data_IF_279554423012
#
_entry.id   IF_279554423012
#
_cell.length_a   1.000
_cell.length_b   1.000
_cell.length_c   1.000
_cell.angle_alpha   90.00
_cell.angle_beta   90.00
_cell.angle_gamma   90.00
#
_symmetry.space_group_name_H-M   'P 1'
#
loop_
_entity.id
_entity.type
_entity.pdbx_description
1 polymer ?
#
# COMPACT_ATOMS: atom_id res chain seq x y z
N UNK A 1 -17.09 16.28 -1.54
CA UNK A 1 -16.85 15.93 -2.74
C UNK A 1 -16.32 15.43 -3.38
N UNK A 2 -15.29 14.61 -3.68
CA UNK A 2 -14.20 14.15 -3.80
C UNK A 2 -14.34 14.76 -5.79
N UNK A 3 -13.46 15.41 -5.75
CA UNK A 3 -13.54 15.71 -7.38
C UNK A 3 -13.06 15.34 -8.15
N UNK A 4 -12.02 14.26 -7.45
CA UNK A 4 -11.03 13.40 -8.96
C UNK A 4 -11.75 12.35 -7.98
N UNK A 5 -11.48 10.56 -8.35
CA UNK A 5 -11.81 9.76 -7.33
C UNK A 5 -10.16 9.37 -7.65
N UNK A 6 -9.30 10.63 -6.66
CA UNK A 6 -7.72 10.16 -6.19
C UNK A 6 -7.93 8.71 -5.77
N UNK A 7 -6.86 8.18 -6.31
CA UNK A 7 -6.23 6.93 -5.44
C UNK A 7 -4.95 7.65 -4.95
N UNK A 8 -4.91 7.91 -3.24
CA UNK A 8 -3.70 7.72 -2.69
C UNK A 8 -2.87 6.61 -2.35
N UNK A 9 -1.77 6.84 -2.58
CA UNK A 9 -0.53 5.64 -2.22
C UNK A 9 -0.01 5.48 -0.71
N UNK A 10 -1.22 5.06 -0.22
CA UNK A 10 -0.91 4.77 1.45
C UNK A 10 0.38 3.80 1.84
N UNK A 11 0.67 2.64 0.88
CA UNK A 11 1.22 1.73 1.34
C UNK A 11 2.55 1.30 0.20
N UNK A 12 3.90 0.88 -0.05
CA UNK A 12 3.98 -0.30 -0.81
C UNK A 12 5.37 -1.31 -0.14
N UNK A 13 5.89 -2.30 -0.73
CA UNK A 13 6.52 -2.99 -0.85
C UNK A 13 7.56 -2.95 -2.01
N UNK A 14 8.95 -3.35 -1.52
CA UNK A 14 9.27 -3.13 -2.43
C UNK A 14 10.22 -4.46 -2.68
N UNK A 15 10.37 -5.47 -3.22
CA UNK A 15 10.67 -7.18 -3.40
C UNK A 15 12.19 -7.11 -4.33
N UNK A 16 13.08 -7.86 -3.81
CA UNK A 16 14.38 -7.85 -4.84
C UNK A 16 13.60 -8.47 -6.03
N UNK A 17 12.96 -9.66 -5.53
CA UNK A 17 12.83 -10.86 -7.17
C UNK A 17 11.08 -10.69 -7.20
N UNK A 18 10.69 -11.03 -8.18
CA UNK A 18 9.50 -10.57 -9.04
C UNK A 18 8.54 -11.74 -8.47
N UNK A 19 9.57 -13.05 -8.19
CA UNK A 19 8.43 -13.97 -7.29
C UNK A 19 8.07 -13.79 -6.14
N UNK A 20 8.92 -13.20 -5.37
CA UNK A 20 8.68 -12.97 -4.26
C UNK A 20 7.50 -11.67 -4.04
N UNK A 21 7.22 -10.62 -4.85
CA UNK A 21 6.35 -9.49 -5.12
C UNK A 21 4.93 -10.27 -5.29
N UNK A 22 4.76 -11.24 -6.60
CA UNK A 22 4.02 -12.44 -6.75
C UNK A 22 3.06 -13.04 -5.48
N UNK A 23 4.31 -13.59 -4.61
CA UNK A 23 4.10 -14.63 -3.70
C UNK A 23 3.13 -13.64 -2.72
N UNK A 24 3.84 -12.36 -2.43
CA UNK A 24 3.19 -11.53 -1.35
C UNK A 24 2.05 -10.52 -1.92
N UNK A 25 1.83 -10.25 -2.84
CA UNK A 25 0.42 -9.98 -3.68
C UNK A 25 -0.63 -11.02 -3.29
N UNK A 26 -0.19 -12.18 -3.97
CA UNK A 26 -1.59 -13.32 -3.62
C UNK A 26 -2.18 -13.90 -2.16
N UNK A 27 -0.96 -13.51 -1.28
CA UNK A 27 -1.31 -13.30 0.17
C UNK A 27 -1.98 -12.21 0.70
N UNK A 28 -1.94 -10.74 -0.44
CA UNK A 28 -2.51 -9.75 0.68
C UNK A 28 -4.16 -10.01 -0.25
N UNK A 29 -4.39 -10.77 -1.25
CA UNK A 29 -5.24 -10.79 -2.05
C UNK A 29 -6.57 -11.28 -1.01
N UNK A 30 -5.83 -12.31 -0.40
CA UNK A 30 -6.52 -13.03 0.62
C UNK A 30 -6.92 -12.38 1.99
N UNK A 31 -5.96 -11.06 2.58
CA UNK A 31 -6.31 -10.54 3.70
C UNK A 31 -7.41 -9.78 3.83
N UNK A 32 -8.09 -9.97 5.18
CA UNK A 32 -9.19 -9.23 5.79
C UNK A 32 -8.41 -8.00 6.06
N UNK A 33 -9.50 -6.89 5.03
CA UNK A 33 -9.26 -5.58 5.37
C UNK A 33 -8.48 -5.12 6.40
N UNK A 34 -9.02 -5.11 8.06
CA UNK A 34 -8.70 -4.66 9.07
C UNK A 34 -6.85 -5.17 8.98
N UNK A 35 -6.24 -6.55 8.54
CA UNK A 35 -4.89 -6.51 8.28
C UNK A 35 -4.36 -5.47 7.65
N UNK A 36 -4.88 -5.56 6.41
CA UNK A 36 -4.23 -4.13 5.87
C UNK A 36 -4.46 -2.91 6.10
N UNK A 37 -5.07 -2.33 7.01
CA UNK A 37 -5.91 -1.23 7.59
C UNK A 37 -4.49 -0.87 9.26
N UNK A 38 -4.68 -2.08 9.80
CA UNK A 38 -3.00 -2.30 10.62
C UNK A 38 -2.08 -2.31 10.34
N UNK A 39 -1.46 -2.58 9.22
CA UNK A 39 -0.44 -2.51 8.66
C UNK A 39 -0.01 -1.02 7.93
N UNK A 40 -1.12 -0.82 7.20
CA UNK A 40 -0.94 1.18 6.89
C UNK A 40 -0.76 2.03 8.33
N UNK A 41 -1.58 1.47 9.08
CA UNK A 41 -1.61 2.01 10.17
C UNK A 41 0.20 2.03 10.98
N UNK A 42 0.74 1.07 10.88
CA UNK A 42 2.04 0.30 11.64
C UNK A 42 3.11 1.43 10.71
N UNK A 43 2.80 1.57 9.11
CA UNK A 43 4.28 1.96 8.25
C UNK A 43 3.71 3.69 8.58
N UNK A 44 2.69 3.99 7.98
CA UNK A 44 1.91 5.10 7.73
C UNK A 44 0.78 5.71 8.35
N UNK A 45 1.46 5.93 9.83
CA UNK A 45 0.02 5.93 10.75
C UNK A 45 -0.50 7.29 10.34
N UNK A 46 -0.14 8.22 10.20
CA UNK A 46 -0.47 9.92 9.14
C UNK A 46 -1.17 9.40 8.05
N UNK A 47 -1.45 8.66 7.37
CA UNK A 47 -1.85 7.88 5.97
C UNK A 47 -1.56 9.26 4.63
N UNK A 48 -0.15 9.97 5.13
CA UNK A 48 0.39 10.73 3.71
C UNK A 48 0.37 9.77 2.35
N UNK A 49 -0.14 10.67 1.25
CA UNK A 49 0.38 9.83 0.11
C UNK A 49 1.79 9.41 -0.82
N UNK A 50 2.55 8.79 -0.37
CA UNK A 50 3.73 8.26 -0.28
C UNK A 50 3.64 8.19 -1.75
N UNK A 51 2.85 8.54 -3.03
CA UNK A 51 2.92 8.68 -4.48
C UNK A 51 4.17 9.95 -4.60
N UNK A 52 4.32 11.04 -3.92
CA UNK A 52 4.68 12.32 -4.05
C UNK A 52 6.23 11.88 -3.63
N UNK A 53 6.65 10.91 -2.64
CA UNK A 53 7.73 10.53 -2.11
C UNK A 53 8.52 9.28 -3.16
N UNK A 54 7.92 8.75 -4.22
CA UNK A 54 8.49 7.97 -5.00
C UNK A 54 8.84 8.99 -6.21
N UNK A 55 8.02 9.91 -6.92
CA UNK A 55 8.11 10.71 -7.85
C UNK A 55 8.95 11.60 -8.10
N UNK A 56 9.40 11.71 -6.87
CA UNK A 56 10.69 13.10 -6.70
C UNK A 56 12.42 12.52 -7.58
#
# INVERSE_FOLDING_TARGET
>A
MAKYNLHMLVYYEIDELYIEAARREKRFKNWPRQWKLNLIEKINSERCDLYEEICQ
#
